data_IF_908098819760
#
_entry.id   IF_908098819760
#
_cell.length_a   1.000
_cell.length_b   1.000
_cell.length_c   1.000
_cell.angle_alpha   90.00
_cell.angle_beta   90.00
_cell.angle_gamma   90.00
#
_symmetry.space_group_name_H-M   'P 1'
#
loop_
_entity.id
_entity.type
_entity.pdbx_description
1 polymer ?
2 polymer ?
3 non-polymer ?
4 water ?
#
# COMPACT_ATOMS: atom_id res chain seq x y z
N UNK A 5 -16.92 9.83 -24.46
CA UNK A 5 -16.47 9.73 -23.05
C UNK A 5 -15.10 9.04 -23.00
N UNK A 6 -14.67 8.21 -23.99
CA UNK A 6 -13.35 7.59 -23.93
C UNK A 6 -12.24 8.62 -23.69
N UNK A 7 -12.30 9.80 -24.34
CA UNK A 7 -11.30 10.85 -24.10
C UNK A 7 -11.22 11.33 -22.65
N UNK A 8 -12.35 11.36 -21.98
CA UNK A 8 -12.42 11.79 -20.59
C UNK A 8 -11.75 10.69 -19.74
N UNK A 9 -11.97 9.44 -20.10
CA UNK A 9 -11.39 8.34 -19.34
C UNK A 9 -9.88 8.32 -19.50
N UNK A 10 -9.37 8.63 -20.71
CA UNK A 10 -7.95 8.61 -20.95
C UNK A 10 -7.31 9.80 -20.24
N UNK A 11 -8.03 10.93 -20.20
CA UNK A 11 -7.53 12.12 -19.51
C UNK A 11 -7.40 11.88 -18.00
N UNK A 12 -8.38 11.18 -17.43
CA UNK A 12 -8.32 10.73 -16.05
C UNK A 12 -7.15 9.78 -15.80
N UNK A 13 -6.93 8.80 -16.68
CA UNK A 13 -5.82 7.88 -16.54
C UNK A 13 -4.51 8.68 -16.52
N UNK A 14 -4.39 9.67 -17.42
CA UNK A 14 -3.14 10.39 -17.52
C UNK A 14 -2.93 11.25 -16.27
N UNK A 15 -3.98 11.91 -15.82
CA UNK A 15 -3.90 12.72 -14.61
C UNK A 15 -3.42 11.89 -13.42
N UNK A 16 -4.01 10.70 -13.26
CA UNK A 16 -3.65 9.84 -12.15
C UNK A 16 -2.20 9.35 -12.29
N UNK A 17 -1.78 8.92 -13.50
CA UNK A 17 -0.41 8.50 -13.71
C UNK A 17 0.57 9.63 -13.33
N UNK A 18 0.31 10.85 -13.84
CA UNK A 18 1.16 12.00 -13.53
C UNK A 18 1.24 12.25 -12.02
N UNK A 19 0.10 12.16 -11.33
CA UNK A 19 0.07 12.33 -9.90
C UNK A 19 0.83 11.22 -9.16
N UNK A 20 0.66 9.98 -9.64
CA UNK A 20 1.37 8.86 -9.07
C UNK A 20 2.88 9.08 -9.16
N UNK A 21 3.38 9.53 -10.33
CA UNK A 21 4.84 9.78 -10.49
C UNK A 21 5.30 10.89 -9.54
N UNK A 22 4.45 11.88 -9.32
CA UNK A 22 4.76 13.00 -8.45
C UNK A 22 4.81 12.55 -6.98
N UNK A 23 4.02 11.51 -6.61
CA UNK A 23 3.75 11.15 -5.22
C UNK A 23 4.66 10.05 -4.71
N UNK A 24 5.04 9.08 -5.56
CA UNK A 24 5.64 7.84 -5.11
C UNK A 24 7.05 7.75 -5.69
N UNK A 25 8.09 7.74 -4.84
CA UNK A 25 9.45 7.72 -5.37
C UNK A 25 9.89 6.43 -6.06
N UNK A 26 9.56 5.29 -5.47
CA UNK A 26 10.10 4.04 -5.98
C UNK A 26 8.94 3.31 -6.67
N UNK A 27 8.81 3.61 -7.95
CA UNK A 27 7.79 3.10 -8.87
C UNK A 27 8.16 1.67 -9.26
N UNK A 28 7.19 0.95 -9.80
CA UNK A 28 7.51 -0.40 -10.30
C UNK A 28 8.55 -0.40 -11.43
N UNK A 29 8.49 0.58 -12.36
CA UNK A 29 9.52 0.68 -13.39
C UNK A 29 10.90 0.81 -12.75
N UNK A 30 11.05 1.64 -11.71
CA UNK A 30 12.37 1.82 -11.13
C UNK A 30 12.82 0.56 -10.38
N UNK A 31 11.89 -0.05 -9.65
CA UNK A 31 12.17 -1.29 -8.92
C UNK A 31 12.58 -2.39 -9.88
N UNK A 32 11.85 -2.54 -10.98
CA UNK A 32 12.09 -3.64 -11.90
C UNK A 32 13.43 -3.41 -12.61
N UNK A 33 13.82 -2.14 -12.82
CA UNK A 33 15.12 -1.87 -13.40
C UNK A 33 16.23 -2.35 -12.48
N UNK A 34 16.09 -2.08 -11.18
CA UNK A 34 17.04 -2.58 -10.18
C UNK A 34 17.03 -4.10 -10.13
N UNK A 35 15.85 -4.71 -9.98
CA UNK A 35 15.73 -6.14 -9.71
C UNK A 35 16.21 -7.00 -10.90
N UNK A 36 16.20 -6.46 -12.13
CA UNK A 36 16.62 -7.19 -13.31
C UNK A 36 18.06 -6.83 -13.71
N UNK A 37 18.70 -5.88 -13.01
CA UNK A 37 20.12 -5.61 -13.24
C UNK A 37 20.38 -4.99 -14.60
N UNK A 43 23.94 -1.82 -8.06
CA UNK A 43 23.50 -3.14 -7.55
C UNK A 43 23.27 -3.06 -6.04
N UNK A 44 22.10 -3.52 -5.50
CA UNK A 44 21.86 -3.38 -4.06
C UNK A 44 22.73 -4.32 -3.22
N UNK A 45 23.12 -3.83 -2.03
CA UNK A 45 23.65 -4.67 -0.97
C UNK A 45 22.56 -5.66 -0.55
N UNK A 46 22.98 -6.87 -0.19
CA UNK A 46 22.00 -7.88 0.21
C UNK A 46 22.08 -8.13 1.72
N UNK A 47 20.94 -8.10 2.37
CA UNK A 47 20.78 -8.56 3.74
C UNK A 47 20.17 -9.96 3.73
N UNK A 48 20.98 -10.94 4.16
CA UNK A 48 20.61 -12.34 4.10
C UNK A 48 20.91 -13.10 5.40
N UNK A 49 21.49 -12.42 6.38
CA UNK A 49 21.92 -13.01 7.65
C UNK A 49 22.18 -11.92 8.66
N UNK A 50 22.51 -12.33 9.89
CA UNK A 50 22.74 -11.35 10.94
C UNK A 50 23.95 -10.48 10.63
N UNK A 51 25.05 -11.07 10.14
CA UNK A 51 26.22 -10.29 9.83
C UNK A 51 25.93 -9.21 8.78
N UNK A 52 25.26 -9.61 7.70
CA UNK A 52 25.01 -8.68 6.61
C UNK A 52 24.02 -7.60 7.07
N UNK A 53 23.08 -7.95 7.94
CA UNK A 53 22.18 -7.00 8.57
C UNK A 53 23.01 -5.93 9.28
N UNK A 54 23.95 -6.36 10.10
CA UNK A 54 24.75 -5.40 10.84
C UNK A 54 25.56 -4.50 9.90
N UNK A 55 26.13 -5.09 8.84
CA UNK A 55 26.86 -4.32 7.85
C UNK A 55 25.90 -3.40 7.10
N UNK A 56 24.71 -3.93 6.80
CA UNK A 56 23.65 -3.16 6.18
C UNK A 56 23.29 -1.92 6.99
N UNK A 57 23.12 -2.07 8.32
CA UNK A 57 22.68 -1.00 9.19
C UNK A 57 23.69 0.15 9.16
N UNK A 72 20.23 -0.57 22.41
CA UNK A 72 19.69 -1.02 21.09
C UNK A 72 18.90 -2.33 21.27
N UNK A 73 17.94 -2.58 20.39
CA UNK A 73 16.94 -3.59 20.67
C UNK A 73 17.30 -4.92 20.00
N UNK A 74 16.54 -5.96 20.34
CA UNK A 74 16.59 -7.24 19.64
C UNK A 74 16.38 -7.10 18.13
N UNK A 75 17.05 -7.98 17.38
CA UNK A 75 17.15 -7.90 15.93
C UNK A 75 15.76 -7.78 15.28
N UNK A 76 14.85 -8.69 15.65
CA UNK A 76 13.56 -8.78 14.97
C UNK A 76 12.79 -7.47 15.18
N UNK A 77 12.96 -6.89 16.37
CA UNK A 77 12.26 -5.65 16.73
C UNK A 77 12.82 -4.48 15.92
N UNK A 78 14.15 -4.39 15.78
CA UNK A 78 14.81 -3.36 15.00
C UNK A 78 14.30 -3.36 13.55
N UNK A 79 14.17 -4.55 12.96
CA UNK A 79 13.65 -4.70 11.60
C UNK A 79 12.18 -4.25 11.56
N UNK A 80 11.36 -4.77 12.48
CA UNK A 80 9.96 -4.36 12.57
C UNK A 80 9.82 -2.84 12.65
N UNK A 81 10.67 -2.17 13.44
CA UNK A 81 10.62 -0.72 13.60
C UNK A 81 10.97 0.00 12.29
N UNK A 82 11.97 -0.52 11.56
CA UNK A 82 12.27 -0.10 10.19
C UNK A 82 11.05 -0.16 9.28
N UNK A 83 10.31 -1.28 9.34
CA UNK A 83 9.14 -1.47 8.49
C UNK A 83 8.09 -0.42 8.82
N UNK A 84 7.97 -0.06 10.09
CA UNK A 84 7.00 0.91 10.56
C UNK A 84 7.31 2.30 10.02
N UNK A 85 8.58 2.69 10.00
CA UNK A 85 8.93 4.00 9.47
C UNK A 85 8.66 4.09 7.97
N UNK A 86 8.92 3.01 7.22
CA UNK A 86 8.64 2.99 5.80
C UNK A 86 7.13 3.12 5.56
N UNK A 87 6.33 2.47 6.43
CA UNK A 87 4.88 2.54 6.30
C UNK A 87 4.44 3.98 6.51
N UNK A 88 5.05 4.70 7.45
CA UNK A 88 4.67 6.08 7.73
C UNK A 88 4.90 7.00 6.52
N UNK A 89 6.04 6.81 5.87
CA UNK A 89 6.34 7.54 4.64
C UNK A 89 5.27 7.18 3.60
N UNK A 90 4.84 5.91 3.55
CA UNK A 90 3.90 5.50 2.53
C UNK A 90 2.54 6.13 2.80
N UNK A 91 2.11 6.15 4.07
CA UNK A 91 0.84 6.79 4.38
C UNK A 91 0.84 8.24 3.89
N UNK A 92 1.94 8.96 4.10
CA UNK A 92 2.05 10.35 3.65
C UNK A 92 1.89 10.45 2.13
N UNK A 93 2.57 9.57 1.42
CA UNK A 93 2.56 9.61 -0.05
C UNK A 93 1.19 9.25 -0.60
N UNK A 94 0.57 8.21 -0.02
CA UNK A 94 -0.75 7.75 -0.42
C UNK A 94 -1.76 8.85 -0.19
N UNK A 95 -1.67 9.59 0.95
CA UNK A 95 -2.61 10.62 1.23
C UNK A 95 -2.45 11.78 0.23
N UNK A 96 -1.21 12.12 -0.13
CA UNK A 96 -0.97 13.17 -1.13
C UNK A 96 -1.55 12.76 -2.49
N UNK A 97 -1.38 11.48 -2.85
CA UNK A 97 -1.99 10.92 -4.04
C UNK A 97 -3.52 11.04 -4.00
N UNK A 98 -4.15 10.64 -2.86
CA UNK A 98 -5.60 10.67 -2.74
C UNK A 98 -6.16 12.05 -3.06
N UNK A 99 -5.45 13.09 -2.59
CA UNK A 99 -5.87 14.46 -2.79
C UNK A 99 -5.98 14.83 -4.25
N UNK A 100 -5.25 14.11 -5.12
CA UNK A 100 -5.22 14.34 -6.54
C UNK A 100 -6.38 13.69 -7.27
N UNK A 101 -7.09 12.77 -6.61
CA UNK A 101 -8.15 12.02 -7.30
C UNK A 101 -9.34 12.93 -7.45
N UNK A 102 -9.80 13.25 -8.67
CA UNK A 102 -10.87 14.23 -8.82
C UNK A 102 -12.12 13.84 -8.05
N UNK A 103 -12.57 14.79 -7.22
CA UNK A 103 -13.71 14.70 -6.35
C UNK A 103 -13.38 14.32 -4.90
N UNK A 104 -12.19 13.77 -4.64
CA UNK A 104 -11.90 13.21 -3.32
C UNK A 104 -11.98 14.31 -2.24
N UNK A 105 -11.34 15.45 -2.47
CA UNK A 105 -11.32 16.47 -1.42
C UNK A 105 -12.65 17.23 -1.33
N UNK A 106 -13.63 16.95 -2.21
CA UNK A 106 -14.96 17.53 -2.12
C UNK A 106 -15.91 16.63 -1.37
N UNK A 107 -15.46 15.44 -0.97
CA UNK A 107 -16.27 14.56 -0.13
C UNK A 107 -16.34 15.11 1.30
N UNK A 108 -17.37 14.71 2.04
CA UNK A 108 -17.43 14.98 3.47
C UNK A 108 -16.08 14.57 4.10
N UNK A 109 -15.50 15.44 4.97
CA UNK A 109 -14.15 15.19 5.42
C UNK A 109 -14.12 13.97 6.33
N UNK A 110 -15.22 13.70 7.05
CA UNK A 110 -15.30 12.48 7.85
C UNK A 110 -15.04 11.25 6.96
N UNK A 111 -15.65 11.28 5.78
CA UNK A 111 -15.54 10.15 4.86
C UNK A 111 -14.17 10.10 4.20
N UNK A 112 -13.56 11.25 3.88
CA UNK A 112 -12.17 11.25 3.47
C UNK A 112 -11.25 10.52 4.45
N UNK A 113 -11.43 10.80 5.74
CA UNK A 113 -10.64 10.17 6.78
C UNK A 113 -10.92 8.68 6.83
N UNK A 114 -12.20 8.27 6.75
CA UNK A 114 -12.53 6.85 6.78
C UNK A 114 -11.88 6.14 5.58
N UNK A 115 -11.93 6.75 4.40
CA UNK A 115 -11.42 6.09 3.19
C UNK A 115 -9.90 5.89 3.32
N UNK A 116 -9.23 6.89 3.89
CA UNK A 116 -7.80 6.76 4.10
C UNK A 116 -7.49 5.72 5.18
N UNK A 117 -8.21 5.77 6.29
CA UNK A 117 -8.00 4.83 7.39
C UNK A 117 -7.99 3.38 6.92
N UNK A 118 -8.98 3.02 6.11
CA UNK A 118 -9.16 1.66 5.69
C UNK A 118 -8.41 1.37 4.41
N UNK A 119 -8.07 2.38 3.61
CA UNK A 119 -7.47 2.15 2.30
C UNK A 119 -5.94 2.04 2.36
N UNK A 120 -5.30 2.70 3.33
CA UNK A 120 -3.86 2.87 3.23
C UNK A 120 -3.16 1.51 3.28
N UNK A 121 -3.56 0.58 4.15
CA UNK A 121 -2.81 -0.67 4.20
C UNK A 121 -2.98 -1.49 2.94
N UNK A 122 -4.17 -1.48 2.37
CA UNK A 122 -4.37 -2.21 1.12
C UNK A 122 -3.42 -1.69 0.04
N UNK A 123 -3.24 -0.37 0.00
CA UNK A 123 -2.40 0.25 -0.98
C UNK A 123 -0.93 -0.07 -0.67
N UNK A 124 -0.55 -0.03 0.64
CA UNK A 124 0.81 -0.39 1.00
C UNK A 124 1.18 -1.75 0.44
N UNK A 125 0.33 -2.75 0.62
CA UNK A 125 0.69 -4.10 0.20
C UNK A 125 0.65 -4.25 -1.31
N UNK A 126 -0.25 -3.53 -2.00
CA UNK A 126 -0.24 -3.46 -3.45
C UNK A 126 1.09 -2.94 -3.96
N UNK A 127 1.56 -1.83 -3.41
CA UNK A 127 2.75 -1.15 -3.91
C UNK A 127 4.02 -1.89 -3.47
N UNK A 128 3.98 -2.56 -2.32
CA UNK A 128 5.10 -3.37 -1.84
C UNK A 128 5.36 -4.47 -2.84
N UNK A 129 4.34 -5.06 -3.47
CA UNK A 129 4.58 -6.10 -4.46
C UNK A 129 5.49 -5.62 -5.58
N UNK A 130 5.44 -4.33 -5.94
CA UNK A 130 6.31 -3.78 -6.97
C UNK A 130 7.78 -3.92 -6.61
N UNK A 131 8.07 -3.95 -5.30
CA UNK A 131 9.46 -4.00 -4.80
C UNK A 131 9.91 -5.43 -4.54
N UNK A 132 9.04 -6.41 -4.76
CA UNK A 132 9.32 -7.78 -4.38
C UNK A 132 9.48 -8.69 -5.61
N UNK A 133 10.31 -9.71 -5.45
CA UNK A 133 10.21 -10.91 -6.29
C UNK A 133 10.09 -12.12 -5.39
N UNK A 134 10.22 -13.32 -5.97
CA UNK A 134 9.98 -14.48 -5.15
C UNK A 134 11.12 -14.65 -4.13
N UNK A 135 12.25 -13.96 -4.36
CA UNK A 135 13.45 -14.17 -3.53
C UNK A 135 13.65 -13.10 -2.44
N UNK A 136 12.93 -11.96 -2.46
CA UNK A 136 13.17 -10.91 -1.48
C UNK A 136 12.61 -9.58 -1.90
N UNK A 137 12.98 -8.53 -1.15
CA UNK A 137 12.35 -7.22 -1.29
C UNK A 137 13.38 -6.10 -1.26
N UNK A 138 13.17 -5.10 -2.11
CA UNK A 138 14.00 -3.91 -2.08
C UNK A 138 13.76 -3.10 -0.83
N UNK A 139 14.85 -2.54 -0.28
CA UNK A 139 14.81 -1.73 0.92
C UNK A 139 15.66 -0.47 0.68
N UNK A 140 15.49 0.48 1.59
CA UNK A 140 16.28 1.71 1.64
C UNK A 140 16.43 2.28 0.23
N UNK A 141 15.25 2.57 -0.31
CA UNK A 141 15.04 3.30 -1.55
C UNK A 141 15.68 2.55 -2.69
N UNK A 142 15.80 1.22 -2.59
CA UNK A 142 16.30 0.45 -3.69
C UNK A 142 17.81 0.21 -3.64
N UNK A 143 18.47 0.74 -2.59
CA UNK A 143 19.90 0.52 -2.39
C UNK A 143 20.20 -0.86 -1.80
N UNK A 144 19.22 -1.50 -1.14
CA UNK A 144 19.41 -2.81 -0.53
C UNK A 144 18.33 -3.79 -0.96
N UNK A 145 18.59 -5.07 -0.70
CA UNK A 145 17.62 -6.11 -0.94
C UNK A 145 17.69 -7.06 0.24
N UNK A 146 16.54 -7.27 0.90
CA UNK A 146 16.49 -8.19 2.03
C UNK A 146 15.87 -9.47 1.52
N UNK A 147 16.51 -10.60 1.83
CA UNK A 147 16.04 -11.86 1.31
C UNK A 147 14.76 -12.27 2.03
N UNK A 148 13.92 -12.93 1.24
CA UNK A 148 12.76 -13.60 1.76
C UNK A 148 13.14 -14.65 2.79
N UNK A 149 14.26 -15.39 2.54
CA UNK A 149 14.66 -16.46 3.44
C UNK A 149 14.99 -15.86 4.82
N UNK A 150 15.68 -14.72 4.80
CA UNK A 150 16.07 -14.06 6.06
C UNK A 150 14.87 -13.57 6.87
N UNK A 151 13.91 -12.98 6.19
CA UNK A 151 12.70 -12.54 6.88
C UNK A 151 11.91 -13.70 7.47
N UNK A 152 11.82 -14.81 6.73
CA UNK A 152 11.12 -16.01 7.20
C UNK A 152 11.85 -16.65 8.38
N UNK A 153 13.16 -16.41 8.49
CA UNK A 153 14.01 -17.02 9.51
C UNK A 153 13.85 -16.34 10.87
N UNK A 154 13.17 -15.18 10.96
CA UNK A 154 13.17 -14.39 12.17
C UNK A 154 12.36 -15.14 13.24
N UNK A 155 12.66 -14.92 14.52
CA UNK A 155 12.06 -15.66 15.62
C UNK A 155 10.55 -15.42 15.59
N UNK A 156 9.78 -16.45 15.95
CA UNK A 156 8.33 -16.30 15.97
C UNK A 156 7.98 -15.18 16.95
N UNK A 157 6.95 -14.35 16.66
CA UNK A 157 6.17 -14.46 15.42
C UNK A 157 6.61 -13.61 14.24
N UNK A 158 7.75 -12.92 14.37
CA UNK A 158 8.19 -11.96 13.35
C UNK A 158 8.47 -12.63 12.02
N UNK A 159 8.83 -13.91 12.04
CA UNK A 159 9.12 -14.71 10.85
C UNK A 159 7.90 -14.81 9.94
N UNK A 160 6.71 -14.42 10.45
CA UNK A 160 5.46 -14.57 9.71
C UNK A 160 4.83 -13.25 9.26
N UNK A 161 5.40 -12.10 9.62
CA UNK A 161 4.92 -10.83 9.12
C UNK A 161 4.98 -10.81 7.60
N UNK A 162 6.14 -11.07 6.97
CA UNK A 162 6.27 -10.70 5.56
C UNK A 162 5.90 -11.84 4.61
N UNK A 163 5.97 -13.09 5.08
CA UNK A 163 5.75 -14.20 4.16
C UNK A 163 4.42 -14.12 3.39
N UNK A 164 3.26 -13.80 4.00
CA UNK A 164 2.00 -13.74 3.26
C UNK A 164 2.04 -12.67 2.18
N UNK A 165 2.84 -11.63 2.45
CA UNK A 165 2.99 -10.52 1.53
C UNK A 165 3.73 -11.04 0.30
N UNK A 166 4.80 -11.83 0.50
CA UNK A 166 5.52 -12.42 -0.63
C UNK A 166 4.60 -13.33 -1.44
N UNK A 167 3.77 -14.14 -0.76
CA UNK A 167 2.87 -15.07 -1.45
C UNK A 167 1.87 -14.27 -2.29
N UNK A 168 1.33 -13.19 -1.71
CA UNK A 168 0.44 -12.28 -2.44
C UNK A 168 1.16 -11.69 -3.65
N UNK A 169 2.39 -11.17 -3.42
CA UNK A 169 3.13 -10.47 -4.45
C UNK A 169 3.47 -11.35 -5.63
N UNK A 170 3.80 -12.63 -5.34
CA UNK A 170 4.10 -13.50 -6.46
C UNK A 170 2.90 -13.67 -7.39
N UNK A 171 1.72 -13.80 -6.82
CA UNK A 171 0.52 -13.95 -7.62
C UNK A 171 0.12 -12.62 -8.28
N UNK A 172 0.26 -11.53 -7.51
CA UNK A 172 -0.09 -10.21 -8.02
C UNK A 172 0.83 -9.81 -9.18
N UNK A 173 2.15 -10.02 -9.04
CA UNK A 173 3.12 -9.66 -10.05
C UNK A 173 2.99 -10.49 -11.33
N UNK A 174 2.36 -11.66 -11.23
CA UNK A 174 2.09 -12.47 -12.43
C UNK A 174 1.10 -11.81 -13.35
N UNK A 175 0.37 -10.78 -12.89
CA UNK A 175 -0.52 -9.99 -13.73
C UNK A 175 0.24 -9.05 -14.66
N UNK A 176 1.51 -8.74 -14.33
CA UNK A 176 2.38 -7.90 -15.16
C UNK A 176 1.84 -6.46 -15.34
N UNK A 177 1.28 -5.91 -14.26
CA UNK A 177 0.77 -4.56 -14.30
C UNK A 177 1.93 -3.59 -14.40
N UNK A 178 1.70 -2.45 -15.06
CA UNK A 178 2.68 -1.40 -14.97
C UNK A 178 2.15 -0.22 -14.14
N UNK A 179 3.00 0.82 -14.00
CA UNK A 179 2.69 1.93 -13.10
C UNK A 179 1.41 2.65 -13.54
N UNK A 180 1.17 2.77 -14.85
CA UNK A 180 -0.03 3.45 -15.31
C UNK A 180 -1.31 2.67 -14.94
N UNK A 181 -1.23 1.36 -14.93
CA UNK A 181 -2.30 0.50 -14.47
C UNK A 181 -2.48 0.66 -12.95
N UNK A 182 -1.37 0.58 -12.21
CA UNK A 182 -1.42 0.67 -10.76
C UNK A 182 -1.99 1.99 -10.29
N UNK A 183 -1.70 3.11 -10.97
CA UNK A 183 -2.23 4.38 -10.53
C UNK A 183 -3.74 4.36 -10.44
N UNK A 184 -4.38 3.75 -11.43
CA UNK A 184 -5.83 3.72 -11.41
C UNK A 184 -6.36 2.72 -10.39
N UNK A 185 -5.70 1.56 -10.32
CA UNK A 185 -6.14 0.53 -9.39
C UNK A 185 -6.10 1.06 -7.95
N UNK A 186 -5.00 1.73 -7.59
CA UNK A 186 -4.93 2.31 -6.26
C UNK A 186 -6.05 3.31 -5.97
N UNK A 187 -6.39 4.17 -6.94
CA UNK A 187 -7.52 5.06 -6.77
C UNK A 187 -8.83 4.31 -6.55
N UNK A 188 -9.04 3.24 -7.31
CA UNK A 188 -10.24 2.41 -7.11
C UNK A 188 -10.33 1.91 -5.69
N UNK A 189 -9.19 1.43 -5.14
CA UNK A 189 -9.16 0.96 -3.76
C UNK A 189 -9.56 2.07 -2.79
N UNK A 190 -8.98 3.27 -2.97
CA UNK A 190 -9.24 4.33 -2.00
C UNK A 190 -10.74 4.66 -1.98
N UNK A 191 -11.37 4.65 -3.17
CA UNK A 191 -12.76 5.08 -3.28
C UNK A 191 -13.71 3.87 -3.11
N UNK A 192 -13.50 3.12 -2.07
CA UNK A 192 -14.31 1.93 -1.71
C UNK A 192 -15.50 2.35 -0.84
N UNK A 193 -16.74 2.21 -1.35
CA UNK A 193 -17.92 2.70 -0.68
C UNK A 193 -18.44 1.73 0.40
N UNK A 194 -17.75 0.58 0.62
CA UNK A 194 -18.15 -0.37 1.65
C UNK A 194 -17.33 -0.26 2.92
N UNK A 195 -16.52 0.81 3.10
CA UNK A 195 -15.80 0.96 4.36
C UNK A 195 -16.75 1.17 5.53
N UNK A 196 -16.43 0.63 6.73
CA UNK A 196 -17.25 0.89 7.92
C UNK A 196 -17.36 2.37 8.26
N UNK A 197 -18.57 2.87 8.54
CA UNK A 197 -18.70 4.19 9.12
C UNK A 197 -18.89 5.30 8.10
N UNK A 198 -18.88 4.99 6.79
CA UNK A 198 -19.10 6.05 5.81
C UNK A 198 -20.48 6.69 5.99
N UNK A 199 -20.52 8.03 5.86
CA UNK A 199 -21.75 8.79 6.00
C UNK A 199 -22.51 8.87 4.68
N UNK A 200 -21.80 9.11 3.57
CA UNK A 200 -22.45 9.33 2.31
C UNK A 200 -21.84 8.44 1.22
N UNK A 201 -22.40 7.23 1.06
CA UNK A 201 -21.78 6.26 0.18
C UNK A 201 -21.92 6.63 -1.29
N UNK A 202 -23.09 7.18 -1.71
CA UNK A 202 -23.35 7.37 -3.12
C UNK A 202 -22.33 8.25 -3.82
N UNK A 203 -21.88 9.42 -3.31
CA UNK A 203 -20.88 10.18 -4.04
C UNK A 203 -19.52 9.47 -4.15
N UNK A 204 -19.23 8.59 -3.19
CA UNK A 204 -18.00 7.80 -3.26
C UNK A 204 -18.10 6.79 -4.40
N UNK A 205 -19.26 6.10 -4.47
CA UNK A 205 -19.47 5.13 -5.53
C UNK A 205 -19.51 5.80 -6.89
N UNK A 206 -19.98 7.05 -6.96
CA UNK A 206 -20.01 7.75 -8.23
C UNK A 206 -18.59 7.94 -8.75
N UNK A 207 -17.69 8.37 -7.84
CA UNK A 207 -16.30 8.52 -8.21
C UNK A 207 -15.70 7.16 -8.58
N UNK A 208 -15.92 6.15 -7.73
CA UNK A 208 -15.33 4.85 -7.98
C UNK A 208 -15.80 4.29 -9.32
N UNK A 209 -17.08 4.54 -9.68
CA UNK A 209 -17.59 4.01 -10.94
C UNK A 209 -16.83 4.57 -12.13
N UNK A 210 -16.49 5.87 -12.07
CA UNK A 210 -15.72 6.50 -13.12
C UNK A 210 -14.30 5.94 -13.15
N UNK A 211 -13.72 5.71 -11.97
CA UNK A 211 -12.38 5.13 -11.87
C UNK A 211 -12.37 3.72 -12.45
N UNK A 212 -13.40 2.93 -12.13
CA UNK A 212 -13.47 1.57 -12.66
C UNK A 212 -13.60 1.58 -14.18
N UNK A 213 -14.43 2.48 -14.72
CA UNK A 213 -14.50 2.58 -16.17
C UNK A 213 -13.13 2.96 -16.77
N UNK A 214 -12.42 3.87 -16.13
CA UNK A 214 -11.06 4.24 -16.56
C UNK A 214 -10.08 3.08 -16.49
N UNK A 215 -10.18 2.27 -15.42
CA UNK A 215 -9.29 1.13 -15.29
C UNK A 215 -9.58 0.08 -16.35
N UNK A 216 -10.87 -0.19 -16.60
CA UNK A 216 -11.27 -1.18 -17.62
C UNK A 216 -10.65 -0.77 -18.98
N UNK A 217 -10.80 0.51 -19.35
CA UNK A 217 -10.25 1.00 -20.63
C UNK A 217 -8.72 0.88 -20.64
N UNK A 218 -8.06 1.34 -19.56
CA UNK A 218 -6.60 1.31 -19.48
C UNK A 218 -6.08 -0.11 -19.67
N UNK A 219 -6.71 -1.12 -19.00
CA UNK A 219 -6.24 -2.47 -19.07
C UNK A 219 -6.48 -3.07 -20.46
N UNK A 220 -7.63 -2.76 -21.04
CA UNK A 220 -7.95 -3.32 -22.36
C UNK A 220 -7.04 -2.70 -23.42
N UNK A 221 -6.73 -1.41 -23.29
CA UNK A 221 -5.76 -0.75 -24.16
C UNK A 221 -4.40 -1.42 -24.04
N UNK A 222 -3.89 -1.52 -22.80
CA UNK A 222 -2.48 -1.69 -22.50
C UNK A 222 -2.11 -3.18 -22.51
N UNK A 223 -3.09 -4.08 -22.35
CA UNK A 223 -2.88 -5.50 -22.22
C UNK A 223 -3.81 -6.32 -23.12
N UNK A 224 -3.71 -6.20 -24.47
CA UNK A 224 -4.62 -6.91 -25.37
C UNK A 224 -4.50 -8.44 -25.30
N UNK A 225 -3.35 -8.91 -24.84
CA UNK A 225 -3.06 -10.32 -24.60
C UNK A 225 -3.89 -10.94 -23.49
N UNK A 226 -4.52 -10.13 -22.62
CA UNK A 226 -5.22 -10.73 -21.48
C UNK A 226 -6.60 -10.07 -21.32
N UNK A 227 -7.63 -10.62 -21.98
CA UNK A 227 -8.93 -9.98 -22.03
C UNK A 227 -9.59 -9.92 -20.65
N UNK A 228 -9.29 -10.89 -19.77
CA UNK A 228 -9.94 -10.90 -18.47
C UNK A 228 -9.01 -10.38 -17.34
N UNK A 229 -8.02 -9.57 -17.71
CA UNK A 229 -7.13 -8.99 -16.70
C UNK A 229 -7.94 -8.18 -15.69
N UNK A 230 -8.88 -7.35 -16.17
CA UNK A 230 -9.69 -6.53 -15.28
C UNK A 230 -10.33 -7.39 -14.18
N UNK A 231 -10.95 -8.50 -14.58
CA UNK A 231 -11.50 -9.43 -13.60
C UNK A 231 -10.46 -9.98 -12.64
N UNK A 232 -9.33 -10.43 -13.16
CA UNK A 232 -8.34 -11.02 -12.29
C UNK A 232 -7.80 -9.99 -11.29
N UNK A 233 -7.56 -8.76 -11.76
CA UNK A 233 -7.06 -7.72 -10.91
C UNK A 233 -8.07 -7.39 -9.82
N UNK A 234 -9.34 -7.20 -10.18
CA UNK A 234 -10.25 -6.79 -9.13
C UNK A 234 -10.42 -7.85 -8.07
N UNK A 235 -10.32 -9.11 -8.51
CA UNK A 235 -10.43 -10.21 -7.57
C UNK A 235 -9.31 -10.13 -6.53
N UNK A 236 -8.19 -9.47 -6.84
CA UNK A 236 -7.11 -9.29 -5.84
C UNK A 236 -7.52 -8.42 -4.64
N UNK A 237 -8.61 -7.66 -4.75
CA UNK A 237 -9.07 -6.83 -3.65
C UNK A 237 -9.47 -7.73 -2.49
N UNK A 238 -9.97 -8.91 -2.81
CA UNK A 238 -10.35 -9.87 -1.79
C UNK A 238 -9.08 -10.32 -1.06
N UNK A 239 -8.05 -10.66 -1.84
CA UNK A 239 -6.74 -11.04 -1.29
C UNK A 239 -6.20 -9.95 -0.37
N UNK A 240 -6.18 -8.70 -0.86
CA UNK A 240 -5.65 -7.61 -0.05
C UNK A 240 -6.35 -7.48 1.29
N UNK A 241 -7.69 -7.54 1.31
CA UNK A 241 -8.40 -7.41 2.56
C UNK A 241 -8.04 -8.52 3.54
N UNK A 242 -7.84 -9.74 3.02
CA UNK A 242 -7.45 -10.87 3.88
C UNK A 242 -6.07 -10.62 4.47
N UNK A 243 -5.12 -10.14 3.67
CA UNK A 243 -3.75 -9.87 4.12
C UNK A 243 -3.80 -8.84 5.23
N UNK A 244 -4.63 -7.81 5.06
CA UNK A 244 -4.70 -6.73 6.01
C UNK A 244 -5.31 -7.23 7.34
N UNK A 245 -6.36 -8.04 7.23
CA UNK A 245 -7.05 -8.63 8.40
C UNK A 245 -6.06 -9.41 9.25
N UNK A 246 -5.30 -10.29 8.57
CA UNK A 246 -4.28 -11.15 9.16
C UNK A 246 -3.18 -10.32 9.79
N UNK A 247 -2.80 -9.22 9.14
CA UNK A 247 -1.73 -8.37 9.64
C UNK A 247 -2.15 -7.72 10.97
N UNK A 248 -3.36 -7.18 10.99
CA UNK A 248 -3.87 -6.53 12.18
C UNK A 248 -3.94 -7.51 13.34
N UNK A 249 -4.32 -8.77 13.07
CA UNK A 249 -4.30 -9.83 14.06
C UNK A 249 -2.91 -10.10 14.61
N UNK A 250 -1.89 -10.18 13.75
CA UNK A 250 -0.54 -10.41 14.24
C UNK A 250 -0.06 -9.24 15.10
N UNK A 251 -0.56 -8.02 14.85
CA UNK A 251 -0.16 -6.90 15.67
C UNK A 251 -0.77 -6.99 17.07
N UNK A 252 -2.02 -7.45 17.16
CA UNK A 252 -2.68 -7.66 18.44
C UNK A 252 -1.87 -8.60 19.33
N UNK A 253 -1.44 -9.72 18.76
CA UNK A 253 -0.57 -10.66 19.44
C UNK A 253 0.65 -9.94 20.01
N UNK A 254 1.43 -9.36 19.11
CA UNK A 254 2.61 -8.59 19.46
C UNK A 254 2.30 -7.52 20.49
N UNK A 255 1.11 -6.91 20.43
CA UNK A 255 0.81 -5.74 21.25
C UNK A 255 1.02 -6.07 22.72
N UNK A 256 0.59 -7.25 23.13
CA UNK A 256 0.56 -7.61 24.53
C UNK A 256 1.98 -7.88 25.01
N UNK A 257 2.59 -8.91 24.42
CA UNK A 257 3.77 -9.55 24.99
C UNK A 257 5.03 -8.77 24.63
N UNK A 258 5.00 -8.03 23.51
CA UNK A 258 6.14 -7.22 23.14
C UNK A 258 5.94 -5.83 23.75
N UNK A 259 6.39 -5.70 24.99
CA UNK A 259 6.44 -4.41 25.67
C UNK A 259 7.56 -3.56 25.09
N UNK A 260 8.29 -4.13 24.13
CA UNK A 260 9.51 -3.57 23.57
C UNK A 260 9.26 -3.04 22.15
N UNK A 261 8.30 -3.62 21.43
CA UNK A 261 7.83 -2.99 20.21
C UNK A 261 7.26 -1.63 20.60
N UNK A 262 7.31 -0.70 19.67
CA UNK A 262 6.74 0.62 19.88
C UNK A 262 6.11 1.07 18.57
N UNK A 263 4.78 1.26 18.62
CA UNK A 263 3.99 1.51 17.42
C UNK A 263 4.02 3.00 17.10
N UNK A 264 4.41 3.37 15.88
CA UNK A 264 4.38 4.77 15.50
C UNK A 264 2.98 5.33 15.76
N UNK A 265 2.89 6.52 16.37
CA UNK A 265 1.65 7.19 16.73
C UNK A 265 0.69 7.48 15.59
N UNK A 266 1.24 7.62 14.33
CA UNK A 266 0.38 7.71 13.13
C UNK A 266 -0.29 6.36 12.86
N UNK A 267 0.49 5.27 12.78
CA UNK A 267 -0.06 3.97 12.56
C UNK A 267 -1.08 3.62 13.66
N UNK A 268 -0.80 4.06 14.90
CA UNK A 268 -1.74 3.80 15.98
C UNK A 268 -3.08 4.43 15.59
N UNK A 269 -3.05 5.63 15.02
CA UNK A 269 -4.29 6.30 14.69
C UNK A 269 -5.06 5.45 13.72
N UNK A 270 -4.39 4.91 12.70
CA UNK A 270 -5.05 4.14 11.69
C UNK A 270 -5.64 2.89 12.31
N UNK A 271 -4.87 2.21 13.15
CA UNK A 271 -5.25 0.89 13.67
C UNK A 271 -6.37 0.99 14.72
N UNK A 272 -6.51 2.13 15.39
CA UNK A 272 -7.47 2.31 16.47
C UNK A 272 -8.89 2.15 15.93
N UNK A 273 -9.61 1.14 16.46
CA UNK A 273 -10.99 0.85 16.09
C UNK A 273 -11.13 0.55 14.60
N UNK A 274 -10.18 -0.22 14.05
CA UNK A 274 -10.20 -0.59 12.65
C UNK A 274 -10.99 -1.89 12.48
C UNK B 1 -9.40 20.22 6.18
N UNK B 2 -9.38 20.07 7.52
CA UNK B 2 -10.14 20.96 8.44
C UNK B 2 -10.60 20.12 9.58
N UNK B 3 -11.58 20.65 10.37
CA UNK B 3 -12.11 19.90 11.48
C UNK B 3 -13.11 18.83 11.01
N UNK B 4 -13.28 17.80 11.82
CA UNK B 4 -14.21 16.72 11.56
C UNK B 4 -14.41 15.98 12.87
N UNK B 5 -15.35 15.03 12.89
CA UNK B 5 -15.82 14.45 14.13
C UNK B 5 -14.73 13.74 14.92
N UNK B 6 -13.71 13.19 14.27
CA UNK B 6 -12.69 12.41 14.93
C UNK B 6 -11.34 13.12 14.91
N UNK B 7 -11.38 14.46 14.83
CA UNK B 7 -10.16 15.23 14.75
C UNK B 7 -9.20 14.80 15.85
N UNK B 8 -9.74 14.75 17.10
CA UNK B 8 -8.76 14.55 18.20
C UNK B 8 -8.05 13.19 18.01
N UNK B 9 -8.63 12.11 17.48
CA UNK B 9 -8.00 10.77 17.40
C UNK B 9 -7.40 10.52 16.00
N UNK B 10 -7.33 11.59 15.22
CA UNK B 10 -6.65 11.47 13.87
C UNK B 10 -5.82 12.72 13.64
N UNK B 11 -5.15 13.23 14.68
CA UNK B 11 -4.47 14.52 14.52
C UNK B 11 -3.34 14.37 13.53
N UNK B 12 -2.55 13.31 13.54
CA UNK B 12 -1.40 13.20 12.61
C UNK B 12 -1.86 12.91 11.16
N UNK B 13 -2.89 12.09 11.01
CA UNK B 13 -3.40 11.84 9.65
C UNK B 13 -4.04 13.10 9.04
N UNK B 14 -4.82 13.85 9.87
CA UNK B 14 -5.40 15.11 9.44
C UNK B 14 -4.33 16.10 9.09
N UNK B 15 -3.11 16.13 9.83
CA UNK B 15 -2.05 17.09 9.46
C UNK B 15 -1.57 16.80 8.06
N UNK B 16 -1.55 15.47 7.79
CA UNK B 16 -1.08 15.11 6.41
C UNK B 16 -2.08 15.54 5.33
N UNK B 17 -3.35 15.25 5.55
CA UNK B 17 -4.40 15.44 4.55
C UNK B 17 -4.65 16.95 4.34
N UNK B 18 -4.63 17.71 5.45
CA UNK B 18 -5.16 19.06 5.47
C UNK B 18 -4.05 20.13 5.63
N UNK B 19 -2.86 19.74 6.11
X LIG C 1 -17.83 9.17 11.33
X LIG C 1 -18.77 10.05 11.96
X LIG C 1 -17.27 8.18 12.30
X LIG C 1 -17.12 6.90 11.70
X LIG C 1 -17.68 5.85 12.48
X LIG C 1 -16.95 5.71 13.78
X LIG C 1 -17.63 4.84 14.66
#
# INVERSE_FOLDING_TARGET
QLNPESADLRALAKHLYDSYIKSFPLTKAKARAILTGKTTDKSPFVIYDMNSLMMGEDKIKFKHITPLQEQSKEVAIRIFQGCQFRSVEAVQEITEYAKSIPGFVNLDLNDQVTLLKYGVHEIIYTMLASLMNKDGVLISEGQGFMTREFLKSLRKPFGDFMEPKFEFAVKFNALELDDSDLAIFIAVIILSGDRPGLLNVKPIEDIQDNLLQALELQLKLNHPESSQLFAKLLQKMTDLRQIVTEHVQLLQVIKKTETDMSLHPLLQEIYKDLY
XYTHKRLXSXXRLTXILCX
PEG C1 O1 C2 O2 C3 C4 O4
#
